data_IF_791283337344
#
_entry.id   IF_791283337344
#
_cell.length_a   1.000
_cell.length_b   1.000
_cell.length_c   1.000
_cell.angle_alpha   90.00
_cell.angle_beta   90.00
_cell.angle_gamma   90.00
#
_symmetry.space_group_name_H-M   'P 1'
#
loop_
_entity.id
_entity.type
_entity.pdbx_description
1 polymer ?
#
# COMPACT_ATOMS: atom_id res chain seq x y z
N UNK A 1 3.81 7.22 51.40
CA UNK A 1 4.31 8.10 49.73
C UNK A 1 4.63 6.81 48.92
N UNK A 2 3.40 5.81 48.73
CA UNK A 2 3.73 4.71 47.73
C UNK A 2 2.61 4.19 46.44
N UNK A 3 1.94 5.19 46.59
CA UNK A 3 0.74 4.91 45.72
C UNK A 3 0.25 5.82 44.12
N UNK A 4 1.45 6.62 44.13
CA UNK A 4 1.72 7.35 42.96
C UNK A 4 2.42 7.16 41.97
N UNK A 5 3.21 6.33 42.35
CA UNK A 5 4.19 5.99 40.79
C UNK A 5 3.24 4.46 40.28
N UNK A 6 2.61 3.83 40.68
CA UNK A 6 2.08 2.67 40.27
C UNK A 6 0.64 2.93 38.90
N UNK A 7 0.53 4.27 39.10
CA UNK A 7 -0.53 4.88 38.07
C UNK A 7 0.36 5.52 36.90
N UNK A 8 1.43 6.16 37.15
CA UNK A 8 2.10 6.55 36.04
C UNK A 8 3.16 5.56 34.94
N UNK A 9 3.25 4.87 35.81
CA UNK A 9 3.63 3.11 34.85
C UNK A 9 2.79 2.95 34.06
N UNK A 10 1.42 2.65 34.37
CA UNK A 10 0.49 2.25 33.88
C UNK A 10 0.08 3.16 32.72
N UNK A 11 0.02 4.12 32.65
CA UNK A 11 -0.42 5.50 31.55
C UNK A 11 0.85 5.18 30.56
N UNK A 12 1.79 4.79 30.68
CA UNK A 12 2.67 5.15 29.84
C UNK A 12 3.11 3.85 28.98
N UNK A 13 2.82 2.74 29.76
CA UNK A 13 2.70 1.46 28.86
C UNK A 13 1.41 1.30 28.08
N UNK A 14 0.52 1.74 28.02
CA UNK A 14 -0.91 1.95 27.38
C UNK A 14 -0.61 3.04 26.03
N UNK A 15 0.31 4.46 26.60
CA UNK A 15 1.19 5.20 25.16
C UNK A 15 1.63 4.71 24.69
N UNK A 16 2.44 3.82 25.07
CA UNK A 16 3.73 2.57 23.89
C UNK A 16 3.21 1.95 23.30
N UNK A 17 1.62 1.39 24.07
CA UNK A 17 1.08 -0.06 22.90
C UNK A 17 0.23 0.85 22.09
N UNK A 18 -0.22 2.36 22.23
CA UNK A 18 -0.65 2.74 21.53
C UNK A 18 0.04 3.40 20.31
N UNK A 19 1.54 3.67 20.11
CA UNK A 19 2.03 4.48 19.20
C UNK A 19 2.86 2.35 18.60
N UNK A 20 2.71 1.78 18.98
CA UNK A 20 3.51 0.67 18.69
C UNK A 20 2.22 0.18 17.27
N UNK A 21 0.77 0.29 17.62
CA UNK A 21 0.09 -0.29 17.16
C UNK A 21 -0.59 0.57 15.90
N UNK A 22 -0.29 2.09 16.27
CA UNK A 22 -0.66 3.16 15.17
C UNK A 22 0.83 2.94 13.88
N UNK A 23 2.27 2.61 14.08
CA UNK A 23 3.20 2.16 13.59
C UNK A 23 3.31 0.97 12.78
N UNK A 24 2.83 0.12 13.05
CA UNK A 24 2.45 -1.23 12.79
C UNK A 24 0.92 -1.22 11.40
N UNK A 25 -0.16 -0.28 11.63
CA UNK A 25 -1.34 -0.04 10.89
C UNK A 25 -0.48 0.80 9.69
N UNK A 26 0.34 2.05 10.18
CA UNK A 26 0.58 2.96 9.11
C UNK A 26 1.89 1.77 7.77
N UNK A 27 2.43 1.10 8.55
CA UNK A 27 3.78 -0.09 7.65
C UNK A 27 2.40 -0.67 6.98
N UNK A 28 1.44 -1.63 7.09
CA UNK A 28 0.71 -2.29 6.83
C UNK A 28 -0.26 -1.49 5.47
N UNK A 29 -0.57 -0.44 5.54
CA UNK A 29 -1.21 0.34 5.02
C UNK A 29 -0.36 0.72 3.86
N UNK A 30 1.27 1.27 4.01
CA UNK A 30 1.92 1.38 2.68
C UNK A 30 2.92 0.24 2.40
N UNK A 31 2.45 -0.53 2.46
CA UNK A 31 2.71 -2.51 2.06
C UNK A 31 1.74 -2.21 1.01
N UNK A 32 0.41 -2.39 1.79
CA UNK A 32 -1.16 -2.94 0.96
C UNK A 32 -1.36 -1.99 0.02
N UNK A 33 -1.37 -0.63 0.34
CA UNK A 33 -2.26 0.25 -0.78
C UNK A 33 -2.67 0.20 -2.17
N UNK A 34 -1.14 -0.07 -2.77
CA UNK A 34 -1.54 -0.74 -3.76
C UNK A 34 -2.19 -1.51 -4.43
N UNK A 35 -1.75 -2.67 -3.68
CA UNK A 35 -2.74 -4.01 -4.23
C UNK A 35 -4.33 -3.82 -4.07
N UNK A 36 -4.69 -2.92 -3.16
CA UNK A 36 -6.08 -2.72 -2.59
C UNK A 36 -6.16 -2.04 -3.69
N UNK A 37 -5.35 -0.79 -4.35
CA UNK A 37 -6.30 0.07 -5.49
C UNK A 37 -6.20 -0.96 -6.57
N UNK A 38 -5.22 -1.72 -6.68
CA UNK A 38 -5.50 -2.72 -8.25
C UNK A 38 -6.95 -3.46 -7.79
N UNK A 39 -6.83 -3.77 -6.88
CA UNK A 39 -7.90 -4.76 -5.93
C UNK A 39 -9.38 -3.85 -6.30
N UNK A 40 -9.08 -2.74 -6.13
CA UNK A 40 -10.74 -1.89 -6.02
C UNK A 40 -10.75 -1.79 -8.04
N UNK A 41 -9.71 -1.35 -8.37
CA UNK A 41 -9.83 -1.02 -10.20
C UNK A 41 -10.54 -2.25 -11.06
N UNK A 42 -10.22 -3.36 -10.14
CA UNK A 42 -10.88 -5.08 -10.74
C UNK A 42 -11.90 -5.52 -10.54
N UNK A 43 -12.28 -5.40 -9.57
CA UNK A 43 -13.55 -5.78 -8.57
C UNK A 43 -14.39 -5.02 -8.05
N UNK A 44 -14.05 -3.38 -8.36
CA UNK A 44 -14.99 -2.44 -7.76
C UNK A 44 -15.69 -2.72 -6.34
N UNK A 45 -14.30 -2.81 -5.49
CA UNK A 45 -14.81 -2.88 -4.02
C UNK A 45 -13.79 -1.80 -4.04
N UNK A 46 -14.36 -0.62 -2.70
CA UNK A 46 -13.17 0.30 -2.23
C UNK A 46 -11.66 0.12 -1.88
N UNK A 47 -11.14 0.31 -2.48
CA UNK A 47 -9.51 0.20 -1.62
C UNK A 47 -9.44 0.74 -0.47
N UNK A 48 -9.76 1.71 0.37
CA UNK A 48 -10.01 1.92 2.11
C UNK A 48 -10.85 0.81 2.80
N UNK A 49 -11.78 0.40 1.94
CA UNK A 49 -12.76 -0.81 2.55
C UNK A 49 -11.69 -2.49 2.87
N UNK A 50 -11.18 -2.42 1.47
CA UNK A 50 -9.84 -3.81 1.48
C UNK A 50 -8.96 -3.28 2.51
N UNK A 51 -8.37 -1.97 2.40
CA UNK A 51 -7.07 -1.90 3.47
C UNK A 51 -8.08 -1.94 5.04
N UNK A 52 -8.74 -2.03 5.03
CA UNK A 52 -9.13 -2.02 6.63
C UNK A 52 -9.53 -3.05 7.35
N UNK A 53 -10.17 -3.73 6.33
CA UNK A 53 -10.64 -5.35 6.50
C UNK A 53 -8.89 -5.81 6.53
N UNK A 54 -8.30 -5.63 6.04
CA UNK A 54 -6.90 -6.41 5.97
C UNK A 54 -6.12 -5.88 7.43
N UNK A 55 -6.44 -5.11 7.58
CA UNK A 55 -5.74 -4.52 8.69
C UNK A 55 -6.05 -5.36 10.37
N UNK A 56 -7.62 -5.16 10.51
CA UNK A 56 -8.79 -6.13 11.49
C UNK A 56 -8.14 -7.21 11.81
N UNK A 57 -8.51 -8.03 10.34
CA UNK A 57 -8.60 -9.48 9.84
C UNK A 57 -7.20 -10.13 10.57
N UNK A 58 -5.83 -9.37 10.01
CA UNK A 58 -4.68 -9.81 9.90
C UNK A 58 -3.80 -9.39 10.99
N UNK A 59 -4.87 -8.52 12.34
CA UNK A 59 -3.71 -7.52 13.40
C UNK A 59 -2.49 -7.14 12.62
N UNK A 60 -2.89 -6.04 11.34
CA UNK A 60 -1.91 -5.31 10.69
C UNK A 60 -0.67 -6.33 10.22
N UNK A 61 -1.12 -7.34 9.72
CA UNK A 61 -0.51 -8.84 8.82
C UNK A 61 0.76 -9.42 9.65
N UNK A 62 0.61 -9.31 11.27
CA UNK A 62 1.20 -9.33 11.87
C UNK A 62 0.72 -11.56 12.88
N UNK A 63 -0.69 -11.37 12.60
CA UNK A 63 -1.54 -12.56 12.88
C UNK A 63 -0.51 -13.78 12.23
N UNK A 64 -1.15 -15.23 12.82
CA UNK A 64 -0.32 -16.55 12.27
C UNK A 64 -1.30 -16.77 11.21
N UNK A 65 -2.40 -16.58 10.72
CA UNK A 65 -3.06 -16.41 9.57
C UNK A 65 -1.76 -15.83 8.55
N UNK A 66 -1.45 -14.34 8.96
CA UNK A 66 -1.00 -13.68 7.90
C UNK A 66 0.19 -14.36 7.87
N UNK A 67 0.93 -14.42 8.44
CA UNK A 67 2.71 -14.51 8.43
C UNK A 67 2.61 -15.94 7.80
N UNK A 68 1.93 -17.17 8.36
CA UNK A 68 2.44 -18.24 7.56
C UNK A 68 1.64 -18.90 6.70
N UNK A 69 0.54 -18.23 6.76
CA UNK A 69 -0.51 -18.73 5.46
C UNK A 69 -0.74 -17.78 4.27
N UNK A 70 0.15 -16.38 4.60
CA UNK A 70 -0.74 -15.32 3.78
C UNK A 70 -1.97 -14.85 3.86
N UNK A 71 -2.85 -15.27 4.64
CA UNK A 71 -4.34 -15.18 4.88
C UNK A 71 -4.36 -13.59 5.32
N UNK A 72 -4.32 -13.19 4.79
CA UNK A 72 -4.53 -11.39 5.56
C UNK A 72 -6.30 -11.20 5.87
N UNK A 73 -7.58 -11.68 5.42
CA UNK A 73 -8.90 -11.61 5.10
C UNK A 73 -9.46 -13.01 6.37
N UNK A 74 -8.57 -13.79 6.59
CA UNK A 74 -9.31 -14.95 7.76
C UNK A 74 -10.43 -15.99 7.06
N UNK A 75 -9.83 -15.80 5.54
CA UNK A 75 -10.92 -16.90 4.94
C UNK A 75 -10.65 -18.33 4.99
N UNK A 76 -11.92 -18.96 5.28
CA UNK A 76 -12.08 -20.36 5.72
C UNK A 76 -12.02 -21.34 4.67
N UNK A 77 -11.92 -22.85 4.29
CA UNK A 77 -11.75 -23.13 3.31
C UNK A 77 -13.47 -24.07 2.85
N UNK A 78 -14.19 -23.40 3.00
CA UNK A 78 -15.86 -23.86 2.59
C UNK A 78 -15.68 -23.35 1.39
N UNK A 79 -17.05 -24.13 0.88
CA UNK A 79 -17.19 -24.18 -0.73
C UNK A 79 -15.84 -25.38 -1.32
N UNK A 80 -15.56 -24.93 -2.93
CA UNK A 80 -14.74 -25.31 -3.89
C UNK A 80 -13.39 -25.39 -3.28
N UNK A 81 -12.72 -25.10 -2.48
CA UNK A 81 -12.21 -25.09 -2.05
C UNK A 81 -10.72 -26.31 -2.47
N UNK A 82 -9.74 -26.32 -3.09
CA UNK A 82 -8.87 -27.50 -2.94
C UNK A 82 -7.89 -27.42 -2.69
N UNK A 83 -7.33 -26.49 -2.18
CA UNK A 83 -5.73 -25.87 -1.93
C UNK A 83 -5.25 -25.80 -0.68
N UNK A 84 -4.20 -26.13 -0.08
CA UNK A 84 -3.30 -25.76 0.74
C UNK A 84 -4.25 -24.82 1.73
N UNK A 85 -4.36 -25.64 3.07
CA UNK A 85 -5.23 -24.94 4.30
C UNK A 85 -3.84 -25.07 5.92
N UNK A 86 -3.86 -24.14 6.77
CA UNK A 86 -3.59 -24.50 7.85
C UNK A 86 -4.94 -24.48 9.06
N UNK A 87 -5.11 -25.43 9.73
CA UNK A 87 -5.59 -25.11 11.12
C UNK A 87 -5.62 -24.63 12.10
N UNK A 88 -6.98 -23.75 13.09
CA UNK A 88 -6.43 -22.72 13.76
C UNK A 88 -8.01 -23.12 14.87
N UNK A 89 -7.35 -22.40 15.99
CA UNK A 89 -9.29 -22.33 16.57
C UNK A 89 -9.89 -21.39 16.05
N UNK A 90 -11.02 -20.57 16.11
CA UNK A 90 -11.63 -19.46 15.64
C UNK A 90 -12.78 -19.54 16.33
N UNK A 91 -14.09 -19.54 15.85
CA UNK A 91 -15.59 -19.54 16.30
C UNK A 91 -15.77 -21.67 16.61
N UNK A 92 -14.72 -22.27 16.28
CA UNK A 92 -14.57 -23.70 16.78
C UNK A 92 -13.47 -24.24 16.61
N UNK A 93 -12.96 -25.30 17.57
CA UNK A 93 -11.61 -26.28 17.36
C UNK A 93 -11.32 -26.54 16.13
N UNK A 94 -10.31 -26.29 15.64
CA UNK A 94 -9.75 -26.68 14.23
C UNK A 94 -10.28 -26.27 13.18
N UNK A 95 -10.58 -25.36 12.58
CA UNK A 95 -11.27 -24.52 11.43
C UNK A 95 -10.02 -24.80 10.61
N UNK A 96 -10.44 -25.19 9.58
CA UNK A 96 -9.55 -25.37 8.14
C UNK A 96 -9.51 -23.46 7.40
N UNK A 97 -8.21 -22.70 7.46
CA UNK A 97 -7.88 -21.65 6.94
C UNK A 97 -7.20 -21.84 5.53
N UNK A 98 -7.95 -21.11 4.72
CA UNK A 98 -7.16 -21.35 3.48
C UNK A 98 -6.00 -20.87 3.56
N UNK A 99 -4.51 -21.46 2.87
CA UNK A 99 -3.04 -21.33 2.46
C UNK A 99 -2.56 -20.60 1.20
N UNK A 100 -2.20 -19.17 1.03
CA UNK A 100 -1.74 -18.93 0.09
C UNK A 100 -0.47 -18.89 -0.21
N UNK A 101 0.69 -18.81 -1.25
CA UNK A 101 1.30 -18.59 -1.66
C UNK A 101 1.79 -17.14 -1.87
N UNK A 102 1.19 -16.18 -1.30
CA UNK A 102 1.42 -14.43 -1.16
C UNK A 102 0.29 -13.87 -0.65
N UNK A 103 0.36 -12.72 0.04
CA UNK A 103 -0.78 -11.93 0.59
C UNK A 103 -1.17 -11.48 -1.49
N UNK A 104 -0.98 -11.45 -2.52
CA UNK A 104 -1.32 -11.03 -3.51
C UNK A 104 -2.65 -12.03 -3.50
N UNK A 105 -2.06 -13.30 -3.37
CA UNK A 105 -3.15 -14.08 -4.13
C UNK A 105 -4.64 -14.35 -2.82
N UNK A 106 -4.13 -13.84 -1.42
CA UNK A 106 -5.34 -13.76 -0.39
C UNK A 106 -6.52 -12.54 -0.69
N UNK A 107 -5.24 -11.59 -1.35
CA UNK A 107 -6.39 -9.77 -1.98
C UNK A 107 -7.05 -10.40 -3.27
N UNK A 108 -6.55 -11.12 -3.80
CA UNK A 108 -7.05 -11.70 -5.49
C UNK A 108 -8.81 -12.48 -4.51
N UNK A 109 -8.31 -13.39 -3.81
CA UNK A 109 -9.20 -14.62 -3.31
C UNK A 109 -10.16 -13.71 -2.21
N UNK A 110 -10.28 -12.39 -1.47
CA UNK A 110 -10.76 -11.97 -0.86
C UNK A 110 -11.58 -10.95 -1.60
N UNK A 111 -11.30 -10.38 -2.71
CA UNK A 111 -11.93 -9.43 -4.01
C UNK A 111 -13.21 -10.87 -4.43
N UNK A 112 -12.21 -11.49 -4.98
CA UNK A 112 -13.71 -13.04 -5.61
C UNK A 112 -14.58 -13.28 -4.44
N UNK A 113 -14.63 -13.50 -3.53
CA UNK A 113 -14.97 -13.65 -2.26
C UNK A 113 -16.46 -13.38 -2.20
N UNK A 114 -16.18 -11.22 -2.01
CA UNK A 114 -17.14 -10.16 -2.18
C UNK A 114 -17.59 -10.70 -3.10
N UNK A 115 -16.95 -10.58 -4.76
CA UNK A 115 -17.68 -9.82 -5.75
C UNK A 115 -18.82 -11.41 -6.46
N UNK A 116 -18.08 -12.61 -6.37
CA UNK A 116 -19.19 -13.74 -6.75
C UNK A 116 -20.15 -14.07 -5.95
N UNK A 117 -20.44 -13.38 -4.24
CA UNK A 117 -21.46 -14.53 -3.70
C UNK A 117 -22.34 -13.55 -3.38
N UNK A 118 -23.65 -13.90 -4.14
CA UNK A 118 -25.20 -13.32 -3.66
C UNK A 118 -24.91 -12.00 -2.68
N UNK A 119 -24.89 -12.69 -1.73
CA UNK A 119 -25.24 -12.14 -0.43
C UNK A 119 -24.35 -10.13 0.01
N UNK A 120 -23.36 -10.16 -1.08
CA UNK A 120 -23.13 -9.11 -1.20
C UNK A 120 -23.04 -8.25 -2.55
N UNK A 121 -24.15 -8.91 -3.40
CA UNK A 121 -24.01 -8.23 -4.69
C UNK A 121 -24.60 -6.69 -4.88
N UNK A 122 -25.81 -6.45 -3.90
CA UNK A 122 -26.13 -5.28 -3.29
C UNK A 122 -25.04 -3.84 -3.38
N UNK A 123 -23.97 -4.62 -2.91
CA UNK A 123 -23.30 -3.68 -2.37
C UNK A 123 -21.98 -3.03 -3.84
N UNK A 124 -21.98 -3.76 -4.43
CA UNK A 124 -21.63 -3.57 -6.16
C UNK A 124 -22.55 -2.09 -6.67
N UNK A 125 -23.95 -1.82 -6.04
CA UNK A 125 -24.13 -0.49 -6.59
C UNK A 125 -23.84 0.71 -6.28
N UNK A 126 -23.30 0.68 -4.62
CA UNK A 126 -22.65 1.79 -4.33
C UNK A 126 -21.33 2.25 -4.82
N UNK A 127 -21.37 3.23 -4.71
CA UNK A 127 -20.33 4.48 -5.18
C UNK A 127 -18.70 3.76 -4.75
N UNK A 128 -18.10 3.75 -5.05
CA UNK A 128 -16.07 3.55 -4.82
C UNK A 128 -15.91 4.16 -3.41
N UNK A 129 -16.48 5.58 -3.62
CA UNK A 129 -16.25 6.44 -2.45
C UNK A 129 -16.74 6.27 -1.34
N UNK A 130 -18.45 5.64 -1.27
CA UNK A 130 -18.91 5.23 -0.37
C UNK A 130 -19.07 4.55 0.54
N UNK A 131 -17.47 4.59 1.39
CA UNK A 131 -17.22 3.33 2.08
C UNK A 131 -18.36 3.42 3.65
N UNK A 132 -18.59 4.05 3.70
CA UNK A 132 -20.01 3.98 5.29
C UNK A 132 -20.29 3.19 4.35
N UNK A 133 -21.59 3.54 3.66
CA UNK A 133 -22.95 2.51 2.97
C UNK A 133 -21.65 0.58 2.45
N UNK A 134 -20.51 0.83 2.01
CA UNK A 134 -19.81 -0.68 2.11
C UNK A 134 -19.78 -0.71 3.30
N UNK A 135 -19.41 -0.49 4.41
CA UNK A 135 -19.11 -1.03 5.78
C UNK A 135 -20.37 -1.71 6.33
N UNK A 136 -21.43 -0.80 6.31
CA UNK A 136 -22.58 -0.73 7.22
C UNK A 136 -23.39 -2.04 6.22
N UNK A 137 -22.86 -2.42 4.79
CA UNK A 137 -23.70 -3.23 3.79
C UNK A 137 -23.08 -5.08 4.09
N UNK A 138 -21.60 -4.74 4.30
CA UNK A 138 -20.98 -5.84 4.59
C UNK A 138 -21.26 -6.63 5.78
N UNK A 139 -21.35 -5.47 7.34
CA UNK A 139 -22.32 -5.98 8.12
C UNK A 139 -23.34 -6.53 7.83
N UNK A 140 -24.60 -5.96 7.20
CA UNK A 140 -26.28 -6.60 7.31
C UNK A 140 -25.64 -7.56 6.27
N UNK A 141 -24.71 -7.74 5.49
CA UNK A 141 -24.81 -9.48 4.83
C UNK A 141 -24.12 -10.02 5.11
N UNK A 142 -24.04 -10.08 6.74
CA UNK A 142 -23.14 -11.38 7.43
C UNK A 142 -21.75 -11.40 7.25
N UNK A 143 -20.88 -10.54 6.54
CA UNK A 143 -19.62 -10.24 6.61
C UNK A 143 -18.60 -10.77 8.25
N UNK A 144 -18.89 -10.47 8.87
CA UNK A 144 -18.59 -10.59 10.66
C UNK A 144 -20.20 -10.49 11.62
N UNK A 145 -19.72 -11.22 12.62
CA UNK A 145 -20.63 -11.62 13.99
C UNK A 145 -20.79 -10.01 14.50
N UNK A 146 -19.13 -9.98 14.93
CA UNK A 146 -19.01 -8.52 16.13
C UNK A 146 -20.58 -7.79 15.83
N UNK A 147 -21.21 -6.98 16.13
CA UNK A 147 -22.09 -5.84 16.09
C UNK A 147 -21.62 -4.30 15.53
N UNK A 148 -20.35 -4.30 15.99
CA UNK A 148 -19.63 -3.40 15.80
C UNK A 148 -18.67 -2.91 14.86
N UNK A 149 -18.88 -4.30 13.97
CA UNK A 149 -17.79 -4.40 12.49
C UNK A 149 -17.93 -3.25 11.82
N UNK A 150 -19.17 -2.32 11.26
CA UNK A 150 -19.46 -1.31 10.50
C UNK A 150 -18.49 -0.22 11.56
N UNK A 151 -19.31 -0.11 12.60
CA UNK A 151 -17.89 1.37 13.10
C UNK A 151 -16.65 1.32 13.24
N UNK A 152 -16.27 0.31 13.40
CA UNK A 152 -14.52 -0.30 13.62
C UNK A 152 -14.08 0.10 12.15
N UNK A 153 -14.92 -0.47 10.81
CA UNK A 153 -13.90 -0.35 9.89
C UNK A 153 -13.85 0.95 9.72
N UNK A 154 -15.21 2.15 9.79
CA UNK A 154 -15.24 3.29 9.45
C UNK A 154 -14.27 4.21 9.98
N UNK A 155 -14.54 4.13 11.25
CA UNK A 155 -12.98 4.51 12.36
C UNK A 155 -11.72 4.55 11.95
N UNK A 156 -11.38 3.07 10.96
CA UNK A 156 -10.24 2.92 10.92
C UNK A 156 -9.83 3.44 9.37
N UNK A 157 -10.77 3.70 8.57
CA UNK A 157 -11.10 4.40 7.30
C UNK A 157 -10.52 5.85 7.79
N UNK A 158 -11.49 6.58 8.43
CA UNK A 158 -10.98 7.64 8.76
C UNK A 158 -10.05 8.34 9.83
N UNK A 159 -9.41 7.32 10.66
CA UNK A 159 -8.55 7.63 11.46
C UNK A 159 -7.13 7.91 10.50
N UNK A 160 -7.04 6.92 9.53
CA UNK A 160 -5.84 6.69 8.68
C UNK A 160 -6.19 7.26 7.05
N UNK A 161 -7.12 7.95 6.89
CA UNK A 161 -7.17 8.23 5.58
C UNK A 161 -7.45 7.74 4.37
N UNK A 162 -7.99 6.57 4.90
CA UNK A 162 -7.66 5.06 3.73
C UNK A 162 -8.61 5.52 2.21
N UNK A 163 -9.75 6.63 2.86
CA UNK A 163 -10.70 7.55 1.92
C UNK A 163 -9.88 7.68 0.74
N UNK A 164 -8.75 8.27 0.73
CA UNK A 164 -8.13 9.40 -0.07
C UNK A 164 -8.06 7.57 -1.55
N UNK A 165 -7.82 6.57 -0.92
CA UNK A 165 -7.17 5.22 -2.29
C UNK A 165 -8.85 5.33 -3.25
N UNK A 166 -10.01 5.34 -2.57
CA UNK A 166 -10.44 5.08 -3.46
C UNK A 166 -10.89 6.36 -4.48
N UNK A 167 -10.14 7.19 -4.54
CA UNK A 167 -10.29 8.25 -5.70
C UNK A 167 -8.95 8.22 -6.51
N UNK A 168 -8.09 6.91 -6.06
CA UNK A 168 -6.44 6.90 -6.76
C UNK A 168 -6.84 5.79 -7.97
N UNK A 169 -5.64 5.82 -9.16
CA UNK A 169 -6.36 5.04 -10.44
C UNK A 169 -4.49 4.87 -10.88
N UNK A 170 -4.49 3.58 -10.80
CA UNK A 170 -3.42 3.02 -11.01
C UNK A 170 -3.37 3.08 -13.03
N UNK A 171 -2.27 3.58 -13.30
CA UNK A 171 -1.83 3.60 -14.69
C UNK A 171 -0.73 2.83 -14.87
N UNK A 172 -1.32 1.06 -15.59
CA UNK A 172 -0.33 0.72 -16.21
C UNK A 172 -0.50 1.23 -17.60
N UNK A 173 1.28 1.45 -17.90
CA UNK A 173 1.24 1.91 -19.52
C UNK A 173 1.14 0.75 -20.51
N UNK A 174 0.58 0.81 -21.43
CA UNK A 174 0.62 0.00 -22.41
C UNK A 174 -0.09 -1.65 -21.80
N UNK A 175 -0.83 -2.12 -20.64
CA UNK A 175 -0.94 -3.19 -21.01
C UNK A 175 -2.48 -3.43 -19.87
N UNK A 176 -3.23 -4.06 -20.26
CA UNK A 176 -3.97 -4.57 -19.90
C UNK A 176 -4.14 -5.73 -19.05
N UNK A 177 -5.01 -6.86 -18.21
CA UNK A 177 -5.19 -7.49 -17.46
C UNK A 177 -3.79 -8.80 -17.87
N UNK A 178 -3.40 -8.60 -19.26
CA UNK A 178 -2.12 -9.74 -19.59
C UNK A 178 -0.79 -9.37 -18.93
N UNK A 179 -0.28 -8.17 -18.54
CA UNK A 179 0.39 -7.42 -18.36
C UNK A 179 0.82 -7.88 -16.36
N UNK A 180 -0.33 -7.10 -15.90
CA UNK A 180 -0.56 -7.56 -14.53
C UNK A 180 -0.50 -9.55 -14.09
N UNK A 181 -0.76 -10.27 -14.59
CA UNK A 181 -0.54 -11.63 -14.46
C UNK A 181 0.95 -11.55 -14.54
N UNK A 182 1.86 -11.17 -15.27
CA UNK A 182 3.38 -11.26 -15.62
C UNK A 182 3.93 -10.92 -14.28
N UNK A 183 3.86 -9.07 -13.96
CA UNK A 183 4.56 -8.62 -13.16
C UNK A 183 4.70 -9.23 -11.41
N UNK A 184 5.49 -10.45 -11.02
CA UNK A 184 6.02 -10.78 -9.98
C UNK A 184 6.43 -9.92 -8.86
N UNK A 185 6.61 -8.59 -9.49
CA UNK A 185 7.16 -7.84 -8.36
C UNK A 185 6.45 -6.77 -7.89
N UNK A 186 6.82 -6.73 -6.40
CA UNK A 186 5.84 -5.71 -5.89
C UNK A 186 5.72 -3.99 -6.10
N UNK A 187 4.81 -3.41 -6.74
CA UNK A 187 4.86 -1.88 -7.40
C UNK A 187 4.08 -1.07 -6.11
N UNK A 188 4.22 0.14 -6.44
CA UNK A 188 4.67 1.05 -5.15
C UNK A 188 4.01 2.46 -5.57
N UNK A 189 3.53 3.45 -4.71
CA UNK A 189 3.06 4.48 -4.67
C UNK A 189 3.78 5.45 -4.35
N UNK A 190 3.96 6.59 -5.31
CA UNK A 190 4.64 7.94 -4.74
C UNK A 190 4.15 8.89 -5.69
N UNK A 191 3.56 10.01 -4.76
CA UNK A 191 3.57 10.98 -5.55
C UNK A 191 2.24 10.97 -6.84
N UNK A 192 1.55 10.06 -6.20
CA UNK A 192 0.51 9.20 -7.13
C UNK A 192 0.67 8.63 -8.52
N UNK A 193 2.45 8.17 -8.20
CA UNK A 193 3.40 7.31 -9.87
C UNK A 193 3.47 5.99 -9.00
N UNK A 194 2.99 5.24 -10.11
CA UNK A 194 3.65 3.97 -10.00
C UNK A 194 4.84 3.70 -10.02
N UNK A 195 5.56 3.14 -8.92
CA UNK A 195 6.90 2.58 -8.75
C UNK A 195 7.59 1.51 -8.83
N UNK A 196 8.55 0.77 -9.15
CA UNK A 196 9.30 -0.64 -8.32
C UNK A 196 10.23 -0.14 -8.01
N UNK A 197 11.25 -0.72 -6.92
CA UNK A 197 12.07 -1.05 -6.05
C UNK A 197 12.83 -2.31 -7.13
N UNK A 198 14.36 -1.59 -7.48
CA UNK A 198 15.26 -2.69 -7.91
C UNK A 198 16.11 -3.42 -6.93
N UNK A 199 15.95 -4.94 -7.27
CA UNK A 199 16.21 -5.77 -6.85
C UNK A 199 17.99 -6.07 -7.32
N UNK A 200 18.48 -7.19 -6.37
CA UNK A 200 19.65 -7.00 -7.02
C UNK A 200 19.95 -7.96 -8.12
N UNK A 201 20.85 -7.38 -9.22
CA UNK A 201 20.89 -7.87 -10.23
C UNK A 201 20.44 -7.70 -11.22
N UNK A 202 18.90 -6.39 -11.38
CA UNK A 202 18.15 -6.07 -12.14
C UNK A 202 19.09 -4.86 -13.02
N UNK A 203 18.38 -4.95 -14.04
CA UNK A 203 18.71 -3.63 -14.83
C UNK A 203 17.91 -3.06 -15.95
N UNK A 204 17.75 -2.20 -15.87
CA UNK A 204 16.14 -1.39 -17.07
C UNK A 204 15.76 -2.55 -18.07
N UNK A 205 16.23 -3.09 -18.41
CA UNK A 205 16.02 -4.38 -19.54
C UNK A 205 15.17 -5.66 -19.01
N UNK A 206 15.66 -6.14 -17.81
CA UNK A 206 14.67 -6.87 -16.63
C UNK A 206 13.61 -5.98 -16.30
N UNK A 207 13.41 -5.00 -16.12
CA UNK A 207 12.43 -4.47 -15.12
C UNK A 207 11.51 -3.89 -16.80
N UNK A 208 12.04 -3.86 -17.66
CA UNK A 208 11.11 -3.40 -18.90
C UNK A 208 10.49 -4.63 -19.17
N UNK A 209 10.93 -5.65 -19.18
CA UNK A 209 10.64 -7.31 -19.48
C UNK A 209 9.01 -7.98 -18.65
N UNK A 210 9.46 -7.07 -16.79
CA UNK A 210 8.67 -7.50 -16.26
C UNK A 210 7.37 -6.30 -16.12
N UNK A 211 7.72 -5.45 -16.61
CA UNK A 211 6.40 -4.19 -16.59
C UNK A 211 5.57 -3.65 -18.24
N UNK A 212 6.78 -4.31 -19.08
CA UNK A 212 6.15 -4.31 -20.63
C UNK A 212 6.28 -2.69 -21.20
N UNK A 213 7.67 -1.75 -20.34
CA UNK A 213 7.32 -0.74 -20.55
C UNK A 213 9.16 -0.66 -20.94
N UNK A 214 8.79 -0.48 -22.58
CA UNK A 214 10.36 -0.26 -23.18
C UNK A 214 11.55 0.33 -22.09
N UNK A 215 12.91 -0.53 -22.71
CA UNK A 215 14.31 0.45 -21.30
C UNK A 215 13.80 2.01 -21.46
N UNK A 216 14.03 2.27 -23.10
CA UNK A 216 14.33 3.75 -23.27
C UNK A 216 13.13 4.94 -22.50
N UNK A 217 12.05 4.41 -22.29
CA UNK A 217 10.96 5.17 -22.02
C UNK A 217 11.02 4.86 -20.24
N UNK A 218 11.68 3.71 -20.21
CA UNK A 218 12.05 3.53 -18.19
C UNK A 218 13.20 4.74 -17.92
N UNK A 219 14.19 4.44 -18.76
CA UNK A 219 14.86 5.37 -18.35
C UNK A 219 14.55 7.15 -18.34
N UNK A 220 14.04 7.38 -19.65
CA UNK A 220 13.35 8.80 -19.84
C UNK A 220 12.23 9.15 -18.62
N UNK A 221 11.42 8.39 -18.02
CA UNK A 221 10.92 8.53 -17.10
C UNK A 221 11.71 8.60 -15.77
N UNK A 222 12.68 8.11 -15.28
CA UNK A 222 13.82 8.40 -14.62
C UNK A 222 14.43 9.28 -14.86
N UNK A 223 15.13 10.02 -15.52
CA UNK A 223 16.13 10.93 -16.17
C UNK A 223 17.10 10.47 -15.70
N UNK A 224 17.41 8.94 -16.60
CA UNK A 224 18.48 8.63 -16.29
C UNK A 224 19.38 8.53 -17.80
N UNK A 225 21.14 8.34 -17.99
CA UNK A 225 21.29 8.31 -19.58
C UNK A 225 21.16 6.58 -19.35
N UNK A 226 21.95 5.94 -20.62
CA UNK A 226 21.95 4.83 -21.07
C UNK A 226 23.15 4.17 -20.30
N UNK A 227 24.55 4.69 -19.62
CA UNK A 227 25.35 4.55 -18.56
C UNK A 227 24.93 4.29 -17.57
N UNK A 228 23.57 4.72 -16.76
CA UNK A 228 23.05 4.63 -15.23
C UNK A 228 22.75 3.38 -15.24
N UNK A 229 23.67 2.56 -14.24
CA UNK A 229 23.58 0.78 -13.77
C UNK A 229 22.80 0.96 -12.16
N UNK A 230 21.49 0.47 -12.30
CA UNK A 230 20.92 0.25 -11.13
C UNK A 230 21.54 -0.54 -10.23
N UNK A 231 21.19 -0.17 -8.93
CA UNK A 231 21.85 -0.53 -7.83
C UNK A 231 20.40 -1.37 -7.06
N UNK A 232 21.10 -2.17 -6.08
CA UNK A 232 19.61 -2.43 -5.38
C UNK A 232 19.14 -2.20 -4.33
N UNK A 233 17.80 -1.73 -4.42
CA UNK A 233 16.96 -0.66 -3.41
C UNK A 233 16.85 0.53 -4.36
N UNK A 234 17.26 1.06 -5.86
CA UNK A 234 17.08 1.95 -6.32
C UNK A 234 15.32 1.71 -6.71
N UNK A 235 14.91 3.05 -6.71
CA UNK A 235 13.63 3.37 -7.10
C UNK A 235 12.81 3.61 -8.54
N UNK A 236 12.41 2.29 -9.34
CA UNK A 236 11.95 3.06 -10.76
C UNK A 236 10.89 3.46 -11.15
N UNK A 237 10.60 4.31 -11.42
CA UNK A 237 8.97 5.42 -11.83
C UNK A 237 8.71 4.40 -13.07
N UNK A 238 7.67 3.82 -13.37
CA UNK A 238 6.86 3.37 -14.26
C UNK A 238 6.18 4.34 -15.27
N UNK A 239 5.97 5.60 -15.12
CA UNK A 239 5.83 6.57 -15.52
C UNK A 239 6.18 7.82 -14.99
N UNK A 240 6.03 8.87 -16.34
CA UNK A 240 6.85 10.29 -15.93
C UNK A 240 6.68 11.37 -14.62
N UNK A 241 7.83 11.54 -14.14
CA UNK A 241 7.64 11.86 -12.76
C UNK A 241 7.08 13.36 -12.44
N UNK A 242 6.11 13.84 -11.51
CA UNK A 242 5.49 15.05 -12.17
C UNK A 242 5.93 16.37 -11.66
N UNK A 243 5.37 17.29 -11.84
CA UNK A 243 6.18 18.76 -11.91
C UNK A 243 5.90 19.12 -10.23
N UNK A 244 5.31 18.71 -9.55
CA UNK A 244 4.89 19.08 -8.22
C UNK A 244 4.33 17.92 -7.37
N UNK A 245 5.13 18.07 -5.95
CA UNK A 245 4.78 17.05 -5.06
C UNK A 245 3.17 16.97 -4.71
N UNK A 246 2.69 16.08 -4.12
CA UNK A 246 0.95 15.80 -3.67
C UNK A 246 0.65 16.48 -2.67
N UNK A 247 -0.13 16.83 -2.34
CA UNK A 247 -1.04 17.05 -0.62
C UNK A 247 -0.48 16.29 0.35
N UNK A 248 -0.11 16.29 1.23
CA UNK A 248 0.25 17.49 2.41
C UNK A 248 1.82 17.99 2.33
N UNK A 249 2.32 17.34 1.34
CA UNK A 249 3.84 17.63 1.24
C UNK A 249 4.36 19.10 0.10
N UNK A 250 3.30 19.56 -0.30
CA UNK A 250 3.32 21.22 -0.80
C UNK A 250 3.44 22.20 0.07
N UNK A 251 4.87 22.94 -0.44
CA UNK A 251 5.45 23.74 0.80
C UNK A 251 5.78 23.25 1.89
N UNK A 252 6.23 22.39 2.05
CA UNK A 252 7.20 21.90 2.98
C UNK A 252 8.57 22.05 2.88
N UNK A 253 9.47 21.87 3.42
CA UNK A 253 10.82 22.08 3.70
C UNK A 253 11.63 20.38 3.91
N UNK A 254 12.54 20.17 2.74
CA UNK A 254 13.20 18.80 2.38
C UNK A 254 14.46 19.04 3.72
N UNK A 255 15.23 18.71 4.42
CA UNK A 255 16.22 19.11 4.92
C UNK A 255 16.96 17.92 4.64
N UNK A 256 18.23 18.53 3.98
CA UNK A 256 19.08 17.05 3.35
C UNK A 256 19.94 16.46 4.20
N UNK A 257 19.73 15.17 4.11
CA UNK A 257 20.23 14.49 4.96
C UNK A 257 21.85 13.75 4.22
N UNK A 258 23.07 12.75 5.11
CA UNK A 258 23.95 12.10 4.58
C UNK A 258 23.74 11.32 3.83
N UNK A 259 24.12 11.57 2.44
CA UNK A 259 23.75 10.47 1.47
C UNK A 259 23.41 10.38 0.20
N UNK A 260 22.34 12.34 0.74
CA UNK A 260 20.92 12.46 -0.22
C UNK A 260 22.09 13.35 -1.83
N UNK A 261 21.51 13.47 -2.74
CA UNK A 261 21.45 13.91 -3.81
C UNK A 261 19.93 14.96 -4.52
N UNK A 262 20.29 15.67 -5.20
CA UNK A 262 19.25 16.31 -5.93
C UNK A 262 18.44 15.30 -6.68
N UNK A 263 19.20 14.55 -7.56
CA UNK A 263 18.44 13.35 -7.68
C UNK A 263 18.24 12.53 -6.98
N UNK A 264 18.55 11.98 -5.75
CA UNK A 264 18.16 10.64 -5.00
C UNK A 264 16.17 11.31 -4.52
N UNK A 265 16.66 12.44 -4.27
CA UNK A 265 15.29 13.36 -3.56
C UNK A 265 14.59 13.79 -4.36
N UNK A 266 14.68 14.13 -5.69
CA UNK A 266 13.85 13.93 -7.07
C UNK A 266 13.13 12.37 -7.07
N UNK A 267 13.67 11.30 -6.76
CA UNK A 267 13.38 10.00 -7.02
C UNK A 267 12.50 9.91 -5.41
N UNK A 268 12.47 10.17 -4.46
CA UNK A 268 11.87 9.97 -3.24
C UNK A 268 10.27 10.85 -3.45
N UNK A 269 10.68 11.65 -3.90
CA UNK A 269 8.70 12.62 -3.94
C UNK A 269 8.67 12.68 -5.51
N UNK A 270 9.24 11.37 -6.19
CA UNK A 270 8.37 11.50 -7.38
C UNK A 270 8.19 12.64 -8.18
N UNK A 271 9.32 13.93 -8.46
CA UNK A 271 9.14 15.17 -8.66
C UNK A 271 10.50 14.98 -9.91
N UNK A 272 10.03 15.69 -11.08
CA UNK A 272 11.05 16.02 -12.16
C UNK A 272 12.29 16.79 -11.35
N UNK A 273 13.71 16.42 -11.38
CA UNK A 273 15.02 16.97 -11.02
C UNK A 273 14.83 18.62 -11.68
N UNK A 274 14.86 18.62 -13.00
CA UNK A 274 14.63 20.35 -13.20
C UNK A 274 13.64 21.27 -12.59
N UNK A 275 12.59 20.53 -12.11
CA UNK A 275 11.73 21.71 -11.18
C UNK A 275 11.97 21.60 -9.67
N UNK A 276 13.15 20.44 -9.16
CA UNK A 276 13.60 20.94 -7.80
C UNK A 276 14.67 21.86 -7.85
N UNK A 277 15.25 22.05 -8.71
CA UNK A 277 16.32 22.79 -8.60
C UNK A 277 15.73 24.30 -9.16
N UNK A 278 15.04 24.26 -9.99
CA UNK A 278 13.92 25.58 -10.47
C UNK A 278 13.33 26.27 -9.00
N UNK A 279 12.52 25.70 -8.59
CA UNK A 279 11.76 25.82 -7.32
C UNK A 279 12.80 26.54 -6.01
N UNK A 280 13.85 25.77 -6.00
CA UNK A 280 14.80 26.05 -4.95
C UNK A 280 15.97 27.36 -5.33
N UNK A 281 15.47 27.75 -6.78
CA UNK A 281 16.94 29.05 -7.78
C UNK A 281 17.93 28.39 -7.50
N UNK A 282 18.51 27.12 -7.24
CA UNK A 282 19.38 26.46 -7.67
C UNK A 282 20.21 26.18 -8.82
N UNK A 283 21.38 26.91 -9.41
CA UNK A 283 22.08 26.14 -10.71
C UNK A 283 22.24 25.03 -11.19
N UNK A 284 22.35 24.48 -12.23
CA UNK A 284 22.46 23.23 -12.28
C UNK A 284 23.38 22.39 -11.83
N UNK A 285 24.73 23.16 -11.18
CA UNK A 285 25.94 22.62 -10.94
C UNK A 285 26.10 23.00 -9.42
N UNK A 286 25.30 23.09 -8.71
CA UNK A 286 25.00 23.41 -7.37
C UNK A 286 25.19 22.16 -6.73
N UNK A 287 26.41 22.46 -6.15
CA UNK A 287 26.45 21.11 -4.86
C UNK A 287 25.79 21.14 -3.68
N UNK A 288 24.91 19.77 -3.42
CA UNK A 288 24.18 20.15 -2.23
C UNK A 288 25.27 19.52 -0.82
N UNK A 289 24.71 20.35 0.21
CA UNK A 289 25.51 20.00 1.65
C UNK A 289 24.45 19.48 2.65
N UNK A 290 24.73 18.64 3.23
CA UNK A 290 23.92 18.17 4.12
C UNK A 290 23.33 19.41 5.07
N UNK A 291 21.91 19.22 5.47
CA UNK A 291 21.52 20.03 6.35
C UNK A 291 20.84 21.44 5.34
N UNK A 292 21.12 21.44 3.72
CA UNK A 292 20.54 22.78 3.51
C UNK A 292 18.80 22.17 3.43
N UNK A 293 18.36 23.47 2.59
CA UNK A 293 16.81 22.91 3.01
C UNK A 293 15.50 23.08 1.61
N UNK A 294 15.34 22.12 1.03
CA UNK A 294 14.88 22.31 -0.47
C UNK A 294 13.28 22.79 -0.09
N UNK A 295 12.85 23.54 -0.53
CA UNK A 295 11.52 23.51 -0.79
C UNK A 295 10.43 22.51 -2.08
N UNK A 296 9.70 21.92 -1.43
CA UNK A 296 8.34 21.34 -2.25
C UNK A 296 7.51 21.80 -2.57
N UNK A 297 7.16 21.62 -4.20
CA UNK A 297 6.01 22.46 -4.61
C UNK A 297 5.32 21.73 -5.60
#
# INVERSE_FOLDING_TARGET
MHRTVIFILCLASWALIGVAQSNAYLQYIETYKIMAIDQMQRYRIPASITLAQGLIESDAGRSTLATVANNHFGIKTGGLWNGPYILRNDDAPNEKFRKYKSAAESYEDHSRFLSTRGRYSSLFNLKLTDYSGWATGLKAAGYATNPRYAETLIGIIERYDLAQYDRMRLVYPNGGAKQRARMERPVYLCNDLVYVVAKRGDDFSAIAYDTGISESKLRKYNEVGKEYMLAEGDVVFLAKKKKHVAEPLRMKLHTVQPGESMYSISQRYGIRLKYLYKWNLFPKDYELTVGDRLLLK
#
